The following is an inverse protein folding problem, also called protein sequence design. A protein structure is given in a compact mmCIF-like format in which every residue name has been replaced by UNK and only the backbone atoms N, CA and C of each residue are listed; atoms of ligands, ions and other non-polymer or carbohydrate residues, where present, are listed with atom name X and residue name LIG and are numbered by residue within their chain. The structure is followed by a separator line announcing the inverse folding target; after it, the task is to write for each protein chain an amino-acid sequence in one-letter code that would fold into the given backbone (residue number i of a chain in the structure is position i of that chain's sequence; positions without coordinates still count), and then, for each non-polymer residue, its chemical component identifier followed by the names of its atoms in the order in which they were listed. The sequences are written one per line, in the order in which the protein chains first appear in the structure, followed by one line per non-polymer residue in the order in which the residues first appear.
data_IF_101134380542
#
_entry.id   IF_101134380542
#
_cell.length_a   1.000
_cell.length_b   1.000
_cell.length_c   1.000
_cell.angle_alpha   90.00
_cell.angle_beta   90.00
_cell.angle_gamma   90.00
#
_symmetry.space_group_name_H-M   'P 1'
#
loop_
_entity.id
_entity.type
_entity.pdbx_description
1 polymer ?
#
# COMPACT_ATOMS: atom_id res chain seq x y z
N UNK A 1 12.49 -16.49 14.40
CA UNK A 1 11.23 -16.34 13.42
C UNK A 1 9.83 -15.99 14.35
N UNK A 2 9.59 -17.39 15.03
CA UNK A 2 7.96 -16.67 15.60
C UNK A 2 7.66 -15.55 16.38
N UNK A 3 8.81 -15.12 16.94
CA UNK A 3 9.26 -13.64 17.81
C UNK A 3 9.03 -12.54 16.96
N UNK A 4 9.22 -12.42 15.78
CA UNK A 4 9.45 -11.65 14.22
C UNK A 4 8.26 -11.66 13.80
N UNK A 5 7.57 -12.67 13.77
CA UNK A 5 6.09 -13.09 13.05
C UNK A 5 5.18 -12.61 14.34
N UNK A 6 5.28 -12.74 15.43
CA UNK A 6 4.72 -12.32 16.49
C UNK A 6 4.42 -10.49 16.58
N UNK A 7 5.41 -9.89 16.28
CA UNK A 7 5.67 -8.70 16.55
C UNK A 7 5.07 -7.51 15.44
N UNK A 8 5.76 -8.60 14.13
CA UNK A 8 4.64 -7.67 12.85
C UNK A 8 3.27 -7.59 13.01
N UNK A 9 2.91 -8.94 13.65
CA UNK A 9 1.36 -9.25 13.89
C UNK A 9 1.00 -8.07 14.66
N UNK A 10 1.60 -7.58 15.98
CA UNK A 10 1.05 -6.69 16.55
C UNK A 10 1.05 -5.39 16.41
N UNK A 11 1.93 -4.91 15.54
CA UNK A 11 2.00 -3.48 14.67
C UNK A 11 1.07 -3.81 14.02
N UNK A 12 0.38 -4.97 12.83
CA UNK A 12 -0.29 -4.16 12.13
C UNK A 12 -1.27 -4.37 12.54
N UNK A 13 -1.93 -5.09 13.62
CA UNK A 13 -2.74 -4.63 14.74
C UNK A 13 -3.34 -3.53 15.04
N UNK A 14 -2.12 -3.21 15.65
CA UNK A 14 -2.22 -1.68 16.63
C UNK A 14 -2.44 -0.77 15.41
N UNK A 15 -1.98 -1.07 13.43
CA UNK A 15 -2.49 -0.04 13.04
C UNK A 15 -4.30 0.11 12.62
N UNK A 16 -4.79 -1.22 12.68
CA UNK A 16 -5.74 -1.52 12.36
C UNK A 16 -7.04 -0.73 13.47
N UNK A 17 -6.61 -0.98 14.73
CA UNK A 17 -7.00 -0.18 15.71
C UNK A 17 -6.57 1.39 16.02
N UNK A 18 -5.72 1.74 15.45
CA UNK A 18 -5.75 3.61 15.15
C UNK A 18 -6.63 3.66 13.80
N UNK A 19 -6.75 2.92 12.64
CA UNK A 19 -7.91 3.11 12.16
C UNK A 19 -9.19 3.11 12.32
N UNK A 20 -9.08 2.09 13.37
CA UNK A 20 -10.93 2.03 13.57
C UNK A 20 -11.25 3.25 14.63
N UNK A 21 -9.90 4.26 15.49
CA UNK A 21 -10.56 4.76 16.31
C UNK A 21 -10.12 6.71 15.87
N UNK A 22 -9.76 6.64 14.76
CA UNK A 22 -9.35 7.69 13.90
C UNK A 22 -9.73 7.98 12.69
N UNK A 23 -10.10 6.81 11.55
CA UNK A 23 -10.97 7.02 11.09
C UNK A 23 -12.65 7.87 11.02
N UNK A 24 -12.58 8.72 11.44
CA UNK A 24 -14.20 9.49 11.96
C UNK A 24 -13.88 10.74 11.28
N UNK A 25 -15.25 11.57 10.62
CA UNK A 25 -15.24 12.76 10.39
C UNK A 25 -14.41 13.79 11.04
N UNK A 26 -13.91 14.91 10.19
CA UNK A 26 -13.29 16.08 10.45
C UNK A 26 -14.70 16.87 11.24
N UNK A 27 -14.26 17.60 12.74
CA UNK A 27 -15.16 18.40 12.79
C UNK A 27 -16.03 19.37 12.23
N UNK A 28 -14.82 19.57 11.05
CA UNK A 28 -14.93 20.69 10.33
C UNK A 28 -15.72 20.25 9.18
N UNK A 29 -15.90 19.29 8.81
CA UNK A 29 -16.78 18.26 7.42
C UNK A 29 -18.22 18.97 7.16
N UNK A 30 -19.22 19.76 8.42
CA UNK A 30 -20.76 20.56 7.62
C UNK A 30 -19.86 21.54 6.95
N UNK A 31 -18.83 22.50 7.39
CA UNK A 31 -18.35 23.51 6.78
C UNK A 31 -17.66 23.53 5.48
N UNK A 32 -16.63 21.97 5.13
CA UNK A 32 -16.22 21.55 4.04
C UNK A 32 -17.21 21.65 2.81
N UNK A 33 -18.34 20.82 3.51
CA UNK A 33 -19.63 20.28 2.49
C UNK A 33 -20.36 21.06 1.71
N UNK A 34 -20.14 22.92 2.46
CA UNK A 34 -20.94 23.56 1.70
C UNK A 34 -20.02 24.27 0.51
N UNK A 35 -18.97 23.58 0.47
CA UNK A 35 -17.98 24.19 -0.90
C UNK A 35 -18.33 23.64 -2.39
N UNK A 36 -18.28 24.63 -3.15
CA UNK A 36 -19.15 24.24 -4.56
C UNK A 36 -18.03 23.30 -5.27
N UNK A 37 -17.17 22.98 -5.15
CA UNK A 37 -16.78 21.64 -5.62
C UNK A 37 -17.18 20.40 -5.40
N UNK A 38 -17.80 19.97 -4.21
CA UNK A 38 -18.25 18.82 -3.00
C UNK A 38 -20.09 18.94 -3.78
N UNK A 39 -20.79 19.80 -4.01
CA UNK A 39 -21.86 20.09 -4.48
C UNK A 39 -21.96 18.61 -5.51
N UNK A 40 -21.20 18.16 -6.84
CA UNK A 40 -21.25 17.36 -7.13
C UNK A 40 -22.14 15.67 -6.71
N UNK A 41 -20.91 16.04 -5.65
CA UNK A 41 -20.46 14.60 -5.06
C UNK A 41 -21.85 14.45 -3.80
N UNK A 42 -22.06 15.71 -3.19
CA UNK A 42 -23.23 15.70 -2.23
C UNK A 42 -24.91 15.25 -3.23
N UNK A 43 -24.77 15.72 -4.56
CA UNK A 43 -26.06 15.52 -5.16
C UNK A 43 -25.88 13.76 -5.73
N UNK A 44 -24.96 13.65 -5.68
CA UNK A 44 -25.11 11.83 -6.48
C UNK A 44 -25.34 11.36 -5.02
N UNK A 45 -25.48 11.56 -3.79
CA UNK A 45 -25.72 10.85 -2.46
C UNK A 45 -24.83 9.85 -2.10
N UNK A 46 -25.21 9.32 -1.28
CA UNK A 46 -24.00 8.39 -0.24
C UNK A 46 -23.90 8.62 1.27
N UNK A 47 -22.80 8.27 1.42
CA UNK A 47 -22.18 8.27 2.66
C UNK A 47 -20.45 9.04 2.26
N UNK A 48 -20.59 10.32 2.41
CA UNK A 48 -19.38 10.83 2.39
C UNK A 48 -18.22 10.75 3.23
N UNK A 49 -17.05 10.51 3.07
CA UNK A 49 -16.30 10.60 4.67
C UNK A 49 -15.42 11.56 4.33
N UNK A 50 -15.57 12.66 5.08
CA UNK A 50 -15.04 14.14 5.07
C UNK A 50 -13.89 13.94 5.87
N UNK A 51 -12.43 14.01 5.59
CA UNK A 51 -11.10 13.80 6.86
C UNK A 51 -10.59 14.86 6.84
N UNK A 52 -11.04 16.19 6.24
CA UNK A 52 -10.36 17.44 6.75
C UNK A 52 -9.74 18.37 5.40
N UNK A 53 -9.56 19.85 5.61
CA UNK A 53 -9.10 20.06 4.52
C UNK A 53 -7.93 19.52 3.94
N UNK A 54 -7.35 20.02 2.80
CA UNK A 54 -5.53 19.57 2.41
C UNK A 54 -4.53 20.21 3.18
N UNK A 55 -3.84 19.54 3.67
CA UNK A 55 -3.20 20.01 4.96
C UNK A 55 -3.54 20.11 6.24
N UNK A 56 -4.61 19.59 6.70
CA UNK A 56 -5.50 19.89 7.71
C UNK A 56 -6.52 18.64 8.02
N UNK A 57 -5.94 17.16 7.93
CA UNK A 57 -6.38 16.32 8.12
C UNK A 57 -6.93 15.30 9.38
N UNK A 58 -7.13 16.98 10.59
CA UNK A 58 -7.39 16.78 11.52
C UNK A 58 -6.97 15.47 12.58
N UNK A 59 -8.37 14.19 12.42
CA UNK A 59 -7.87 12.76 13.02
C UNK A 59 -7.18 11.80 12.38
N UNK A 60 -7.64 12.26 10.55
CA UNK A 60 -6.78 11.07 9.62
C UNK A 60 -5.30 11.34 9.23
N UNK A 61 -4.96 12.19 9.95
CA UNK A 61 -3.35 12.33 9.77
C UNK A 61 -3.14 11.71 10.93
N UNK A 62 -3.35 11.39 12.13
CA UNK A 62 -3.23 10.58 13.52
C UNK A 62 -2.98 9.12 12.46
N UNK A 63 -3.82 9.04 11.76
CA UNK A 63 -3.89 6.89 11.23
C UNK A 63 -2.97 7.35 10.07
N UNK A 64 -2.81 8.18 9.44
CA UNK A 64 -1.57 8.27 8.64
C UNK A 64 0.11 8.15 9.07
N UNK A 65 -0.27 9.01 10.17
CA UNK A 65 0.94 8.33 11.22
C UNK A 65 1.62 7.07 11.08
N UNK A 66 0.47 6.10 11.95
CA UNK A 66 0.23 5.02 12.58
C UNK A 66 1.08 4.14 11.23
N UNK A 67 0.68 4.68 10.55
CA UNK A 67 0.74 3.73 9.53
C UNK A 67 2.45 3.81 8.54
N UNK A 68 2.64 5.26 9.10
CA UNK A 68 4.15 5.57 8.42
C UNK A 68 5.09 4.96 9.31
N UNK A 69 4.67 5.01 10.89
CA UNK A 69 5.44 4.48 11.81
C UNK A 69 5.93 2.64 11.82
N UNK A 70 4.35 2.01 10.94
CA UNK A 70 4.62 0.79 10.96
C UNK A 70 5.55 0.03 9.61
N UNK A 71 5.26 0.86 8.74
CA UNK A 71 5.83 1.06 7.71
C UNK A 71 7.83 1.46 7.56
N UNK A 72 8.10 2.06 8.63
CA UNK A 72 9.50 1.99 9.02
C UNK A 72 9.81 1.10 9.56
N UNK A 73 9.10 0.47 10.78
CA UNK A 73 9.83 -0.59 11.39
C UNK A 73 9.57 -1.61 10.65
N UNK A 74 8.91 -2.38 10.08
CA UNK A 74 8.51 -3.26 9.26
C UNK A 74 9.36 -3.44 8.03
N UNK A 75 9.34 -2.21 7.30
CA UNK A 75 9.85 -2.34 6.04
C UNK A 75 11.06 -2.92 5.96
N UNK A 76 12.55 -2.25 6.60
CA UNK A 76 13.42 -2.46 6.80
C UNK A 76 14.22 -4.00 7.33
N UNK A 77 13.07 -4.54 7.81
CA UNK A 77 13.31 -6.18 8.47
C UNK A 77 12.52 -6.93 7.10
N UNK A 78 11.45 -6.35 6.59
CA UNK A 78 11.32 -7.53 5.51
C UNK A 78 11.92 -6.71 4.06
N UNK A 79 12.71 -5.97 4.05
CA UNK A 79 13.63 -6.02 2.80
C UNK A 79 14.94 -6.77 3.39
N UNK A 80 15.38 -6.67 4.54
CA UNK A 80 16.78 -7.69 4.58
C UNK A 80 16.40 -8.98 4.61
N UNK A 81 15.21 -9.40 5.63
CA UNK A 81 14.77 -10.81 5.57
C UNK A 81 14.42 -11.38 3.43
N UNK A 82 14.07 -10.38 2.90
CA UNK A 82 13.88 -10.70 1.58
C UNK A 82 15.31 -10.89 0.68
N UNK A 83 16.16 -10.21 1.16
CA UNK A 83 17.48 -9.76 0.47
C UNK A 83 18.46 -11.11 1.12
N UNK A 84 18.39 -11.55 2.41
CA UNK A 84 18.96 -12.98 2.61
C UNK A 84 18.31 -13.93 2.19
N UNK A 85 16.70 -14.25 1.95
CA UNK A 85 16.55 -15.07 1.68
C UNK A 85 16.79 -15.53 0.13
N UNK A 86 16.73 -14.77 -0.49
CA UNK A 86 17.75 -14.59 -1.87
C UNK A 86 18.79 -15.19 -2.28
N UNK A 87 19.83 -14.68 -1.15
CA UNK A 87 21.42 -15.18 -1.15
C UNK A 87 21.21 -16.17 -0.35
N UNK A 88 20.51 -16.91 0.03
CA UNK A 88 20.48 -18.46 0.81
C UNK A 88 19.88 -19.44 -0.64
N UNK A 89 18.89 -19.17 -0.84
CA UNK A 89 18.07 -19.77 -2.36
C UNK A 89 19.66 -19.84 -3.29
N UNK A 90 20.55 -18.67 -3.65
CA UNK A 90 21.27 -18.79 -4.48
C UNK A 90 22.67 -19.51 -4.25
N UNK A 91 23.03 -19.96 -2.54
CA UNK A 91 23.60 -21.02 -1.87
C UNK A 91 23.24 -22.44 -2.04
N UNK A 92 22.05 -22.85 -1.61
CA UNK A 92 21.44 -24.01 -2.14
C UNK A 92 21.51 -24.68 -3.02
N UNK A 93 21.38 -23.59 -4.13
CA UNK A 93 21.31 -23.86 -5.50
C UNK A 93 22.80 -24.63 -5.51
N UNK A 94 23.92 -23.81 -5.20
CA UNK A 94 25.34 -25.05 -5.43
C UNK A 94 25.44 -26.53 -4.85
N UNK A 95 24.63 -26.95 -3.86
CA UNK A 95 24.68 -28.17 -3.12
C UNK A 95 23.36 -28.54 -3.54
N UNK A 96 21.99 -28.59 -3.84
CA UNK A 96 20.81 -29.46 -4.07
C UNK A 96 21.17 -30.60 -4.90
N UNK A 97 21.01 -31.64 -4.71
CA UNK A 97 20.53 -32.89 -5.87
C UNK A 97 19.61 -33.12 -6.55
N UNK A 98 18.99 -32.57 -5.69
CA UNK A 98 16.85 -32.27 -6.24
C UNK A 98 16.74 -31.87 -6.92
N UNK A 99 16.83 -32.21 -8.63
CA UNK A 99 16.29 -31.29 -9.56
C UNK A 99 15.39 -30.45 -9.83
N UNK A 100 14.20 -31.46 -9.75
CA UNK A 100 12.59 -31.25 -10.12
C UNK A 100 11.93 -30.53 -8.61
N UNK A 101 12.43 -30.84 -7.16
CA UNK A 101 11.37 -29.86 -5.77
C UNK A 101 12.33 -28.55 -6.15
N UNK A 102 13.59 -28.28 -6.53
CA UNK A 102 14.11 -27.12 -5.61
C UNK A 102 13.89 -26.33 -7.62
N UNK A 103 13.58 -26.82 -8.30
CA UNK A 103 13.34 -25.94 -9.77
C UNK A 103 11.94 -25.29 -9.14
N UNK A 104 10.75 -25.86 -8.80
CA UNK A 104 9.67 -25.92 -8.59
C UNK A 104 9.81 -24.41 -7.42
N UNK A 105 10.37 -24.87 -6.43
CA UNK A 105 10.61 -23.80 -4.92
C UNK A 105 11.01 -22.95 -5.19
N UNK A 106 12.31 -22.63 -6.56
CA UNK A 106 12.65 -21.24 -7.37
C UNK A 106 11.38 -20.71 -7.82
N UNK A 107 10.80 -21.48 -8.81
CA UNK A 107 10.12 -20.34 -9.48
C UNK A 107 8.39 -19.78 -8.39
N UNK A 108 8.07 -20.41 -7.60
CA UNK A 108 6.99 -20.02 -6.73
C UNK A 108 8.02 -18.94 -6.25
N UNK A 109 9.17 -18.67 -5.65
CA UNK A 109 10.19 -17.94 -4.70
C UNK A 109 10.68 -16.34 -5.69
N UNK A 110 10.61 -16.76 -6.77
CA UNK A 110 10.74 -15.46 -8.08
C UNK A 110 9.16 -14.99 -7.93
N UNK A 111 8.31 -15.88 -8.42
CA UNK A 111 7.07 -15.27 -8.56
C UNK A 111 6.78 -14.53 -7.20
N UNK A 112 7.28 -14.96 -5.93
CA UNK A 112 6.45 -14.55 -5.06
C UNK A 112 7.28 -13.04 -4.31
N UNK A 113 8.70 -12.65 -4.69
CA UNK A 113 9.90 -12.28 -4.76
C UNK A 113 9.36 -10.87 -5.73
N UNK A 114 9.00 -11.40 -6.66
CA UNK A 114 8.37 -10.28 -8.04
C UNK A 114 7.16 -9.80 -7.33
N UNK A 115 6.34 -10.47 -7.14
CA UNK A 115 5.21 -9.86 -6.66
C UNK A 115 5.29 -8.70 -5.61
N UNK A 116 6.12 -9.44 -4.24
CA UNK A 116 6.52 -8.16 -3.63
C UNK A 116 7.01 -6.62 -3.78
N UNK A 117 8.08 -6.98 -4.68
CA UNK A 117 8.57 -5.83 -5.37
C UNK A 117 7.51 -4.88 -5.96
N UNK A 118 6.70 -5.07 -6.55
CA UNK A 118 5.88 -4.88 -8.01
C UNK A 118 4.21 -4.12 -6.52
N UNK A 119 3.76 -5.43 -5.68
CA UNK A 119 2.95 -4.42 -4.63
C UNK A 119 3.82 -3.60 -3.61
N UNK A 120 4.72 -3.22 -3.54
CA UNK A 120 5.45 -2.54 -2.55
C UNK A 120 5.82 -0.95 -3.42
N UNK A 121 5.90 -1.33 -4.74
CA UNK A 121 5.37 -0.18 -5.31
C UNK A 121 4.25 0.45 -6.18
N UNK A 122 3.73 -0.37 -6.55
CA UNK A 122 2.14 0.10 -6.62
C UNK A 122 1.19 0.32 -5.70
N UNK A 123 1.40 -0.40 -4.47
CA UNK A 123 0.63 -0.36 -3.05
C UNK A 123 1.06 1.13 -2.67
N UNK A 124 2.85 1.09 -2.12
CA UNK A 124 3.26 1.81 -0.83
C UNK A 124 3.58 3.00 -1.85
N UNK A 125 3.49 3.66 -3.03
CA UNK A 125 4.13 5.23 -3.38
C UNK A 125 2.47 5.67 -3.75
N UNK A 126 1.13 4.99 -4.11
CA UNK A 126 -0.29 6.01 -4.19
C UNK A 126 -0.16 5.88 -2.66
N UNK A 127 0.03 5.64 -1.76
CA UNK A 127 -0.32 5.65 0.03
C UNK A 127 0.46 6.79 0.57
N UNK A 128 1.90 6.86 0.02
CA UNK A 128 2.88 7.61 0.47
C UNK A 128 2.89 9.32 -0.11
N UNK A 129 1.98 8.91 -1.34
CA UNK A 129 1.49 10.30 -1.96
C UNK A 129 -0.05 10.88 -0.99
N UNK A 130 -0.57 9.92 -0.70
CA UNK A 130 -2.12 9.86 0.09
C UNK A 130 -1.65 11.01 1.04
N UNK A 131 -0.65 10.26 1.84
CA UNK A 131 0.04 10.86 3.02
C UNK A 131 0.58 12.14 2.99
N UNK A 132 1.22 12.55 1.73
CA UNK A 132 2.35 13.98 1.59
C UNK A 132 1.08 14.60 1.54
N UNK A 133 -0.12 14.36 0.53
CA UNK A 133 -1.30 15.65 0.05
C UNK A 133 -1.94 15.44 1.23
N UNK A 134 -2.27 14.98 2.37
CA UNK A 134 -2.93 15.17 3.65
C UNK A 134 -2.33 15.57 4.91
N UNK A 135 -1.01 15.86 4.47
CA UNK A 135 -0.01 16.29 5.55
C UNK A 135 0.92 18.02 5.19
N UNK A 136 0.89 18.17 3.80
CA UNK A 136 1.07 19.48 2.79
C UNK A 136 0.07 20.38 2.51
N UNK A 137 -0.10 21.22 2.69
CA UNK A 137 -1.24 22.21 2.15
C UNK A 137 -0.81 22.13 0.44
N UNK A 138 -1.98 21.44 -0.10
CA UNK A 138 -1.79 21.79 -1.46
C UNK A 138 -2.48 22.52 -2.62
N UNK A 139 -3.28 23.71 -1.76
CA UNK A 139 -4.17 25.27 -2.11
C UNK A 139 -3.09 25.22 -2.59
N UNK A 140 -1.77 25.85 -3.50
CA UNK A 140 -1.21 26.16 -4.23
C UNK A 140 -1.41 25.31 -5.37
N UNK A 141 -1.56 24.46 -5.78
CA UNK A 141 -1.66 23.65 -6.95
C UNK A 141 -2.38 23.65 -7.57
N UNK A 142 -2.31 24.51 -9.01
CA UNK A 142 -3.63 24.91 -9.93
C UNK A 142 -4.06 23.32 -10.07
N UNK A 143 -5.47 23.55 -10.07
CA UNK A 143 -6.35 22.32 -10.41
C UNK A 143 -6.24 21.45 -11.45
N UNK A 144 -5.68 22.21 -12.85
CA UNK A 144 -5.57 21.22 -14.12
C UNK A 144 -4.50 20.54 -13.63
N UNK A 145 -3.53 20.73 -13.28
CA UNK A 145 -2.30 20.02 -13.01
C UNK A 145 -2.80 18.27 -11.75
N UNK A 146 -3.77 18.95 -10.92
CA UNK A 146 -4.12 18.14 -9.72
C UNK A 146 -4.95 16.83 -10.55
N UNK A 147 -5.97 16.90 -11.45
CA UNK A 147 -6.99 16.29 -11.77
C UNK A 147 -6.42 14.85 -12.97
N UNK A 148 -5.65 15.11 -13.66
CA UNK A 148 -4.64 13.87 -14.42
C UNK A 148 -3.64 13.27 -13.10
N UNK A 149 -3.38 13.83 -12.28
CA UNK A 149 -2.57 13.19 -11.54
C UNK A 149 -3.10 12.46 -10.27
N UNK A 150 -4.56 13.08 -9.78
CA UNK A 150 -5.46 12.29 -8.97
C UNK A 150 -5.78 10.74 -9.76
N UNK A 151 -5.84 11.34 -11.15
CA UNK A 151 -6.66 10.01 -11.96
C UNK A 151 -5.41 9.10 -12.18
N UNK A 152 -4.15 9.10 -12.35
CA UNK A 152 -3.29 8.26 -12.45
C UNK A 152 -2.88 7.58 -10.99
N UNK A 153 -2.82 8.15 -10.41
CA UNK A 153 -2.97 7.85 -8.62
C UNK A 153 -3.77 6.67 -8.60
N UNK A 154 -4.99 7.02 -8.89
CA UNK A 154 -6.22 5.79 -8.89
C UNK A 154 -5.63 4.81 -9.32
N UNK A 155 -5.64 4.92 -11.27
CA UNK A 155 -5.07 3.76 -11.83
C UNK A 155 -4.12 2.59 -11.05
N UNK A 156 -3.06 3.62 -10.83
CA UNK A 156 -2.28 2.76 -10.22
C UNK A 156 -2.91 1.81 -9.66
N UNK A 157 -3.02 2.32 -7.90
CA UNK A 157 -4.36 1.80 -7.05
C UNK A 157 -4.95 0.80 -7.30
N UNK A 158 -5.78 0.86 -7.97
CA UNK A 158 -6.29 0.15 -9.10
C UNK A 158 -5.84 -1.18 -9.70
N UNK A 159 -4.49 -0.88 -10.21
CA UNK A 159 -3.93 -1.76 -11.02
C UNK A 159 -3.28 -2.81 -9.98
N UNK A 160 -2.97 -2.69 -8.53
CA UNK A 160 -2.69 -4.08 -7.70
C UNK A 160 -3.44 -4.98 -7.98
N UNK A 161 -4.54 -5.56 -7.49
CA UNK A 161 -4.97 -6.42 -7.63
C UNK A 161 -4.59 -7.71 -8.75
N UNK A 162 -4.74 -6.71 -9.82
CA UNK A 162 -4.50 -7.21 -11.15
C UNK A 162 -3.41 -7.28 -12.03
N UNK A 163 -2.42 -6.78 -11.45
CA UNK A 163 -0.57 -7.33 -11.45
C UNK A 163 -0.34 -7.79 -10.97
N UNK A 164 -0.85 -8.16 -9.22
CA UNK A 164 -0.86 -9.04 -8.33
C UNK A 164 -1.04 -11.08 -9.18
N UNK A 165 -2.30 -10.54 -9.68
CA UNK A 165 -2.47 -11.75 -10.35
C UNK A 165 -1.75 -12.25 -11.88
N UNK A 166 -1.45 -11.04 -12.48
CA UNK A 166 -1.01 -11.07 -13.75
C UNK A 166 0.17 -11.68 -13.71
N UNK A 167 1.17 -11.27 -12.50
CA UNK A 167 2.36 -11.83 -12.21
C UNK A 167 2.31 -13.19 -12.09
N UNK A 168 1.42 -13.61 -11.21
CA UNK A 168 1.35 -14.96 -11.00
C UNK A 168 0.93 -15.83 -12.24
N UNK A 169 -0.01 -15.57 -12.81
CA UNK A 169 -0.42 -16.29 -14.07
C UNK A 169 0.97 -16.33 -15.51
N UNK A 170 1.01 -15.31 -15.40
CA UNK A 170 2.25 -15.14 -16.11
C UNK A 170 3.98 -15.79 -16.44
N UNK A 171 4.40 -16.03 -14.87
CA UNK A 171 5.45 -16.55 -14.32
C UNK A 171 4.92 -18.32 -14.09
N UNK A 172 3.87 -18.75 -13.74
CA UNK A 172 3.47 -19.74 -13.65
C UNK A 172 3.44 -20.53 -14.69
N UNK A 173 3.87 -21.30 -15.47
CA UNK A 173 4.42 -22.30 -16.51
C UNK A 173 3.34 -23.25 -16.96
N UNK A 174 2.94 -23.27 -15.35
CA UNK A 174 1.34 -24.57 -15.68
C UNK A 174 -0.10 -24.19 -16.66
N UNK A 175 0.18 -22.93 -16.77
CA UNK A 175 -1.14 -22.26 -17.18
C UNK A 175 -0.77 -21.58 -18.34
N UNK A 176 0.32 -21.68 -19.10
CA UNK A 176 1.12 -21.54 -20.31
C UNK A 176 1.43 -23.01 -20.88
N UNK A 177 0.20 -23.35 -21.84
CA UNK A 177 0.16 -24.58 -22.96
C UNK A 177 -0.32 -24.00 -23.92
#
# INVERSE_FOLDING_TARGET
QVALCAATLIILSSVVLAWSVYAKDSDEAPTIMEDPELQWLIERGGTIFMFGRPGNAQYFQYALISVGVAVALIGPVTFTLMTQSMALLKKVRRNSFSRQTDDMTKRIFAVLSSQMLNTSFVFTFPILILCLFSLIDTSSIPGVIFAPMRSAILLLFCLNPTQTSLVYILKNTMHRK
#
